data_IF_624809458997
#
_entry.id   IF_624809458997
#
_cell.length_a   1.000
_cell.length_b   1.000
_cell.length_c   1.000
_cell.angle_alpha   90.00
_cell.angle_beta   90.00
_cell.angle_gamma   90.00
#
_symmetry.space_group_name_H-M   'P 1'
#
loop_
_entity.id
_entity.type
_entity.pdbx_description
1 polymer ?
#
# COMPACT_ATOMS: atom_id res chain seq x y z
N UNK A 1 -9.15 15.59 -0.30
CA UNK A 1 -7.88 13.91 -0.02
C UNK A 1 -7.81 13.54 -0.85
N UNK A 2 -8.63 13.90 -2.39
CA UNK A 2 -8.03 13.43 -4.18
C UNK A 2 -6.36 14.41 -4.32
N UNK A 3 -5.64 15.02 -3.78
CA UNK A 3 -4.61 15.43 -3.87
C UNK A 3 -3.40 14.83 -3.24
N UNK A 4 -3.90 14.27 -1.66
CA UNK A 4 -3.02 13.53 -1.06
C UNK A 4 -2.52 12.64 -1.83
N UNK A 5 -4.03 11.39 -2.38
CA UNK A 5 -3.88 10.82 -3.24
C UNK A 5 -3.19 10.49 -4.58
N UNK A 6 -3.10 11.96 -5.32
CA UNK A 6 -1.92 12.12 -6.16
C UNK A 6 -0.80 12.11 -6.20
N UNK A 7 -0.73 12.63 -4.79
CA UNK A 7 0.96 13.11 -4.42
C UNK A 7 1.63 11.79 -4.45
N UNK A 8 0.87 10.91 -3.66
CA UNK A 8 1.39 8.87 -3.60
C UNK A 8 1.44 8.69 -4.72
N UNK A 9 0.78 9.29 -5.91
CA UNK A 9 0.55 8.65 -7.14
C UNK A 9 -0.37 7.60 -7.26
N UNK A 10 -1.44 7.51 -6.46
CA UNK A 10 -2.46 6.93 -6.84
C UNK A 10 -3.82 7.46 -7.23
N UNK A 11 -3.42 7.28 -8.60
CA UNK A 11 -4.62 8.33 -9.55
C UNK A 11 -6.18 7.32 -9.46
N UNK A 12 -6.15 6.18 -9.89
CA UNK A 12 -7.33 5.54 -10.72
C UNK A 12 -7.58 4.29 -9.21
N UNK A 13 -7.05 3.89 -8.36
CA UNK A 13 -6.38 2.93 -7.70
C UNK A 13 -8.03 2.84 -6.67
N UNK A 14 -8.20 4.12 -6.31
CA UNK A 14 -9.56 3.96 -5.44
C UNK A 14 -10.79 4.66 -6.05
N UNK A 15 -11.09 4.33 -7.80
CA UNK A 15 -12.01 4.49 -8.60
C UNK A 15 -12.37 3.35 -9.25
N UNK A 16 -13.11 2.43 -8.58
CA UNK A 16 -13.85 1.09 -8.85
C UNK A 16 -15.26 1.07 -8.90
N UNK A 17 -15.78 1.50 -10.00
CA UNK A 17 -17.14 1.65 -10.73
C UNK A 17 -18.08 0.10 -10.41
N UNK A 18 -17.34 -1.25 -10.40
CA UNK A 18 -18.24 -2.11 -11.04
C UNK A 18 -17.92 -2.96 -9.63
N UNK A 19 -19.10 -3.85 -9.51
CA UNK A 19 -18.97 -4.61 -8.42
C UNK A 19 -18.12 -5.73 -8.20
N UNK A 20 -17.46 -6.19 -9.49
CA UNK A 20 -16.47 -7.18 -9.28
C UNK A 20 -17.39 -8.86 -9.55
N UNK A 21 -16.44 -9.56 -10.41
CA UNK A 21 -17.29 -11.05 -9.79
C UNK A 21 -16.30 -11.88 -8.76
N UNK A 22 -16.89 -12.11 -7.91
CA UNK A 22 -16.49 -13.29 -6.62
C UNK A 22 -15.59 -14.34 -7.30
N UNK A 23 -16.33 -15.27 -8.28
CA UNK A 23 -15.90 -16.25 -8.43
C UNK A 23 -14.28 -15.88 -9.71
N UNK A 24 -13.97 -14.88 -10.42
CA UNK A 24 -13.06 -13.96 -10.78
C UNK A 24 -11.47 -13.96 -9.70
N UNK A 25 -12.10 -13.52 -8.79
CA UNK A 25 -11.16 -12.66 -7.54
C UNK A 25 -11.16 -13.61 -6.98
N UNK A 26 -11.98 -15.09 -6.31
CA UNK A 26 -11.76 -16.25 -5.92
C UNK A 26 -10.31 -17.01 -6.66
N UNK A 27 -10.11 -17.03 -8.08
CA UNK A 27 -9.61 -17.63 -8.68
C UNK A 27 -7.90 -16.83 -8.80
N UNK A 28 -8.37 -15.63 -8.97
CA UNK A 28 -7.14 -14.74 -8.67
C UNK A 28 -6.60 -15.05 -7.63
N UNK A 29 -7.09 -15.02 -6.84
CA UNK A 29 -6.25 -14.59 -5.17
C UNK A 29 -6.40 -16.67 -4.92
N UNK A 30 -6.47 -17.42 -5.37
CA UNK A 30 -5.74 -18.79 -5.18
C UNK A 30 -4.69 -19.29 -5.74
N UNK A 31 -4.46 -18.63 -7.28
CA UNK A 31 -3.80 -19.20 -8.22
C UNK A 31 -2.21 -18.22 -7.77
N UNK A 32 -2.51 -17.14 -7.18
CA UNK A 32 -1.37 -16.24 -7.09
C UNK A 32 -0.10 -16.62 -6.46
N UNK A 33 0.75 -16.43 -7.14
CA UNK A 33 2.40 -17.04 -7.07
C UNK A 33 3.14 -15.76 -7.64
N UNK A 34 4.08 -15.55 -6.52
CA UNK A 34 5.68 -14.68 -6.96
C UNK A 34 7.26 -15.57 -6.64
N UNK A 35 7.49 -14.83 -7.82
CA UNK A 35 8.90 -15.56 -8.51
C UNK A 35 9.68 -14.14 -8.26
N UNK A 36 10.97 -14.14 -7.20
CA UNK A 36 11.82 -13.61 -7.45
C UNK A 36 12.72 -13.97 -8.30
N UNK A 37 12.82 -13.20 -9.92
CA UNK A 37 13.86 -13.38 -10.22
C UNK A 37 14.87 -11.97 -10.76
N UNK A 38 16.17 -12.27 -10.14
CA UNK A 38 16.65 -11.02 -9.95
C UNK A 38 16.38 -9.99 -8.80
N UNK A 39 16.02 -8.95 -10.37
CA UNK A 39 15.87 -7.83 -9.12
C UNK A 39 14.21 -6.92 -9.75
N UNK A 40 13.40 -8.29 -9.77
CA UNK A 40 12.12 -7.98 -10.71
C UNK A 40 11.50 -8.84 -10.14
N UNK A 41 10.36 -9.01 -9.35
CA UNK A 41 9.46 -9.50 -8.58
C UNK A 41 8.23 -9.83 -10.41
N UNK A 42 8.48 -11.75 -10.65
CA UNK A 42 7.18 -11.91 -11.50
C UNK A 42 5.83 -12.38 -10.32
N UNK A 43 5.15 -12.25 -11.18
CA UNK A 43 3.21 -12.44 -10.44
C UNK A 43 2.87 -13.50 -11.55
N UNK A 44 2.28 -14.55 -11.09
CA UNK A 44 1.75 -15.73 -11.91
C UNK A 44 0.38 -15.53 -11.40
N UNK A 45 -1.09 -15.42 -12.02
CA UNK A 45 -1.89 -16.14 -11.48
C UNK A 45 -2.94 -16.47 -12.47
N UNK A 46 -4.08 -16.85 -12.34
CA UNK A 46 -5.21 -17.65 -13.22
C UNK A 46 -6.74 -16.64 -13.67
N UNK A 47 -6.70 -16.39 -14.13
CA UNK A 47 -8.28 -15.19 -14.50
C UNK A 47 -8.53 -16.03 -15.77
N UNK A 48 -10.08 -16.35 -15.19
CA UNK A 48 -10.78 -17.18 -17.24
C UNK A 48 -10.37 -18.26 -17.53
N UNK A 49 -10.17 -18.86 -16.28
CA UNK A 49 -8.98 -20.22 -16.39
C UNK A 49 -7.87 -20.84 -17.65
N UNK A 50 -7.49 -19.27 -17.58
CA UNK A 50 -6.13 -19.07 -18.49
C UNK A 50 -5.18 -18.73 -17.29
N UNK A 51 -3.98 -19.44 -17.63
CA UNK A 51 -2.55 -18.65 -16.89
C UNK A 51 -1.58 -17.58 -17.34
N UNK A 52 -2.13 -16.59 -16.57
CA UNK A 52 -1.19 -15.02 -16.99
C UNK A 52 0.49 -14.70 -16.06
N UNK A 53 1.40 -14.34 -16.82
CA UNK A 53 2.38 -13.79 -16.14
C UNK A 53 2.55 -12.29 -16.25
N UNK A 54 2.68 -11.72 -15.06
CA UNK A 54 2.73 -9.85 -15.12
C UNK A 54 4.06 -9.64 -14.08
N UNK A 55 4.85 -8.64 -14.88
CA UNK A 55 5.53 -7.79 -13.65
C UNK A 55 4.76 -6.95 -12.91
N UNK A 56 5.25 -7.10 -11.38
CA UNK A 56 4.82 -6.00 -10.69
C UNK A 56 4.81 -4.89 -11.02
N UNK A 57 5.45 -4.11 -11.54
CA UNK A 57 5.75 -2.98 -12.14
C UNK A 57 4.56 -2.72 -13.27
N UNK A 58 4.03 -3.25 -14.02
CA UNK A 58 2.84 -3.52 -14.87
C UNK A 58 1.61 -3.72 -14.33
N UNK A 59 1.36 -4.41 -13.20
CA UNK A 59 0.55 -4.76 -12.02
C UNK A 59 -0.14 -3.13 -11.56
N UNK A 60 0.77 -2.70 -11.08
CA UNK A 60 0.76 -1.44 -10.19
C UNK A 60 0.49 -0.58 -11.03
N UNK A 61 0.98 0.14 -12.92
CA UNK A 61 0.27 0.39 -13.75
C UNK A 61 -1.10 0.45 -13.87
N UNK A 62 -1.17 -1.36 -13.85
CA UNK A 62 -2.91 -1.47 -14.30
C UNK A 62 -3.72 -1.04 -13.31
N UNK A 63 -3.53 -1.43 -12.23
CA UNK A 63 -4.21 -0.89 -10.52
C UNK A 63 -4.03 0.62 -11.15
N UNK A 64 -3.58 1.33 -11.51
CA UNK A 64 -4.05 2.55 -11.68
C UNK A 64 -3.01 3.61 -10.67
N UNK A 65 -1.78 3.22 -10.06
CA UNK A 65 -0.38 3.77 -9.89
C UNK A 65 0.33 4.20 -10.82
N UNK A 66 0.81 5.45 -10.23
CA UNK A 66 2.12 6.65 -11.34
C UNK A 66 3.10 5.40 -11.54
N UNK A 67 3.62 5.29 -13.17
CA UNK A 67 4.96 4.40 -13.49
C UNK A 67 5.78 4.92 -12.54
N UNK A 68 6.43 6.25 -12.19
CA UNK A 68 7.46 6.79 -11.19
C UNK A 68 6.83 6.32 -9.99
N UNK A 69 5.85 5.27 -9.29
CA UNK A 69 6.21 4.85 -7.78
C UNK A 69 6.76 4.05 -7.70
N UNK A 70 7.46 4.07 -6.27
CA UNK A 70 8.49 2.85 -5.84
C UNK A 70 7.80 1.80 -5.51
N UNK A 71 8.60 0.39 -5.81
CA UNK A 71 7.82 -0.30 -5.42
C UNK A 71 8.46 -0.93 -4.39
N UNK A 72 9.80 -1.01 -4.22
CA UNK A 72 10.22 -1.28 -2.39
C UNK A 72 9.96 -0.21 -1.84
N UNK A 73 9.66 -0.46 -0.33
CA UNK A 73 9.27 0.91 0.65
C UNK A 73 10.63 0.66 1.41
N UNK A 74 11.81 -0.69 1.15
CA UNK A 74 13.30 -0.53 1.97
C UNK A 74 13.86 1.02 1.57
N UNK A 75 13.50 1.87 0.32
CA UNK A 75 13.70 2.99 -0.12
C UNK A 75 13.46 4.25 0.56
N UNK A 76 12.20 4.45 1.33
CA UNK A 76 12.04 5.33 2.59
C UNK A 76 13.59 5.23 3.20
N UNK A 77 14.03 4.57 4.03
CA UNK A 77 14.64 4.59 5.24
C UNK A 77 16.03 4.82 4.39
N UNK A 78 16.48 4.29 3.00
CA UNK A 78 18.24 4.45 2.54
C UNK A 78 18.05 6.54 1.99
N UNK A 79 16.91 6.50 1.33
CA UNK A 79 16.62 7.63 0.15
C UNK A 79 16.11 9.03 0.68
N UNK A 80 15.62 8.49 1.85
CA UNK A 80 14.22 9.81 2.12
C UNK A 80 14.56 9.93 4.01
N UNK A 81 15.61 9.27 4.50
CA UNK A 81 15.57 9.36 6.09
C UNK A 81 14.41 8.69 6.92
N UNK A 82 13.53 8.01 6.24
CA UNK A 82 12.34 7.32 7.08
C UNK A 82 13.01 6.66 8.45
N UNK A 83 12.64 7.10 9.68
CA UNK A 83 13.20 6.25 10.90
C UNK A 83 11.31 6.31 11.44
N UNK A 84 11.30 5.02 11.74
CA UNK A 84 9.69 4.92 12.53
C UNK A 84 9.37 5.12 13.69
N UNK A 85 10.56 5.55 14.76
CA UNK A 85 10.15 6.10 16.09
C UNK A 85 9.99 7.84 15.88
N UNK A 86 11.14 8.57 15.30
CA UNK A 86 11.30 9.35 14.99
C UNK A 86 9.09 9.97 14.49
N UNK A 87 9.06 9.41 13.03
CA UNK A 87 8.11 9.81 12.23
C UNK A 87 6.91 9.62 13.67
N UNK A 88 6.56 8.33 14.23
CA UNK A 88 5.74 8.30 14.87
C UNK A 88 5.64 9.21 16.28
N UNK A 89 6.41 9.29 16.72
CA UNK A 89 6.48 10.40 17.77
C UNK A 89 6.25 11.87 17.11
N UNK A 90 6.56 12.19 15.88
CA UNK A 90 6.00 13.65 15.47
C UNK A 90 4.75 14.03 14.75
N UNK A 91 4.38 12.62 14.57
CA UNK A 91 2.63 12.65 14.42
C UNK A 91 1.51 12.60 15.88
N UNK A 92 2.34 11.74 16.86
CA UNK A 92 1.38 11.43 17.66
C UNK A 92 1.83 11.66 19.35
N UNK A 93 2.75 12.11 19.56
CA UNK A 93 3.73 12.74 20.50
C UNK A 93 4.16 11.71 21.28
N UNK A 94 3.39 10.07 20.83
CA UNK A 94 3.45 9.03 21.65
C UNK A 94 4.44 7.64 21.19
N UNK A 95 5.37 7.06 22.24
CA UNK A 95 6.20 6.13 22.30
C UNK A 95 5.71 5.27 20.60
N UNK A 96 6.69 4.42 20.69
CA UNK A 96 6.27 3.22 18.92
C UNK A 96 5.93 1.95 20.08
N UNK A 97 5.06 1.46 19.34
CA UNK A 97 4.71 0.01 19.96
C UNK A 97 4.54 -0.71 18.39
N UNK A 98 4.23 -2.41 18.99
CA UNK A 98 3.75 -3.09 17.89
C UNK A 98 2.76 -2.79 17.03
N UNK A 99 1.70 -2.30 17.27
CA UNK A 99 0.62 -1.66 16.23
C UNK A 99 0.61 -0.53 17.43
N UNK A 100 0.40 0.90 16.69
CA UNK A 100 0.71 1.84 16.83
C UNK A 100 -0.97 2.21 16.77
N UNK A 101 -2.34 3.55 18.16
CA UNK A 101 -3.11 3.93 17.70
C UNK A 101 -3.15 4.70 16.91
N UNK A 102 -4.15 4.71 15.78
CA UNK A 102 -4.39 5.85 14.92
C UNK A 102 -5.07 6.65 15.68
N UNK A 103 -5.88 6.59 16.83
CA UNK A 103 -6.44 7.97 17.44
C UNK A 103 -5.46 8.70 18.02
N UNK A 104 -4.10 8.30 17.89
CA UNK A 104 -3.28 9.05 19.12
C UNK A 104 -2.63 9.88 17.75
N UNK A 105 -2.96 9.82 16.08
CA UNK A 105 -2.30 10.60 15.45
C UNK A 105 -3.31 12.07 15.35
N UNK A 106 -2.18 13.36 15.62
CA UNK A 106 -2.87 14.38 16.34
C UNK A 106 -3.65 15.57 14.90
N UNK A 107 -3.02 14.88 13.65
CA UNK A 107 -3.19 15.65 12.48
C UNK A 107 -4.46 14.93 11.95
N UNK A 108 -5.59 15.54 11.54
CA UNK A 108 -6.99 14.78 11.81
C UNK A 108 -6.63 14.23 9.57
N UNK A 109 -6.12 14.51 9.00
CA UNK A 109 -6.29 14.57 7.44
C UNK A 109 -5.37 12.80 7.61
N UNK A 110 -4.06 13.13 8.14
CA UNK A 110 -3.48 12.10 8.73
C UNK A 110 -3.90 10.57 9.17
N UNK A 111 -4.74 11.08 10.18
CA UNK A 111 -5.62 10.49 10.95
C UNK A 111 -6.73 9.11 10.07
N UNK A 112 -7.47 10.48 9.32
CA UNK A 112 -8.27 9.36 8.24
C UNK A 112 -7.85 9.08 7.20
N UNK A 113 -6.42 9.48 6.40
CA UNK A 113 -5.47 8.63 5.50
C UNK A 113 -5.15 7.39 6.46
N UNK A 114 -4.45 7.42 7.23
CA UNK A 114 -4.25 6.32 8.13
C UNK A 114 -5.38 5.14 8.50
N UNK A 115 -6.69 5.67 8.76
CA UNK A 115 -8.08 4.96 8.31
C UNK A 115 -8.22 4.10 7.21
N UNK A 116 -8.25 4.98 5.66
CA UNK A 116 -8.03 4.65 4.62
C UNK A 116 -7.16 3.87 4.15
N UNK A 117 -5.90 3.84 4.41
CA UNK A 117 -5.07 2.58 4.02
C UNK A 117 -5.81 1.18 4.72
N UNK A 118 -5.92 1.03 6.05
CA UNK A 118 -5.90 0.12 6.77
C UNK A 118 -7.30 -0.63 6.22
N UNK A 119 -7.98 0.09 5.75
CA UNK A 119 -9.45 0.05 5.20
C UNK A 119 -9.30 -0.95 3.45
N UNK A 120 -8.33 0.03 2.89
CA UNK A 120 -8.48 -0.71 1.50
C UNK A 120 -7.24 -1.28 0.88
N UNK A 121 -6.07 -1.24 1.63
CA UNK A 121 -4.46 -1.26 1.50
C UNK A 121 -3.89 -2.59 2.09
N UNK A 122 -4.45 -2.61 3.53
CA UNK A 122 -4.18 -3.38 4.60
C UNK A 122 -5.54 -3.82 5.19
N UNK A 123 -6.38 -4.10 4.35
CA UNK A 123 -7.77 -4.37 5.55
C UNK A 123 -7.25 -5.47 7.00
N UNK A 124 -7.45 -4.61 8.02
CA UNK A 124 -7.43 -5.18 9.34
C UNK A 124 -8.63 -5.15 9.99
N UNK A 125 -8.41 -6.45 11.12
CA UNK A 125 -9.91 -6.19 11.74
C UNK A 125 -9.83 -5.46 13.15
N UNK A 126 -8.89 -4.85 13.34
CA UNK A 126 -8.99 -3.12 14.13
C UNK A 126 -8.42 -2.07 13.28
N UNK A 127 -9.39 -1.67 12.93
CA UNK A 127 -9.13 0.07 12.17
C UNK A 127 -8.70 1.22 13.27
N UNK A 128 -8.61 0.76 14.61
CA UNK A 128 -8.13 1.55 15.06
C UNK A 128 -6.28 1.39 15.42
N UNK A 129 -5.91 0.06 15.08
CA UNK A 129 -4.47 -0.43 15.11
C UNK A 129 -3.44 0.32 13.66
N UNK A 130 -2.21 0.66 13.53
CA UNK A 130 -2.03 1.07 12.41
C UNK A 130 -0.30 0.10 12.74
N UNK A 131 -0.37 -0.52 11.62
CA UNK A 131 1.13 -1.29 11.72
C UNK A 131 2.20 -0.87 10.46
N UNK A 132 3.32 -1.40 10.87
CA UNK A 132 5.22 -1.17 10.71
C UNK A 132 4.45 -0.82 8.52
N UNK A 133 4.05 -1.31 7.58
CA UNK A 133 3.33 -1.22 6.11
C UNK A 133 2.60 -0.09 6.27
N UNK A 134 1.34 0.13 7.03
CA UNK A 134 0.40 1.47 7.21
C UNK A 134 1.70 2.97 7.52
N UNK A 135 2.01 2.85 8.09
CA UNK A 135 3.14 4.60 8.83
C UNK A 135 3.79 4.13 7.33
N UNK A 136 4.80 3.38 7.07
CA UNK A 136 5.32 3.99 5.85
C UNK A 136 4.53 4.31 4.34
N UNK A 137 3.47 3.85 4.60
CA UNK A 137 2.42 4.46 3.23
C UNK A 137 2.11 6.03 3.72
N UNK A 138 1.62 6.20 4.94
CA UNK A 138 1.50 7.64 5.34
C UNK A 138 2.60 8.57 5.86
N UNK A 139 3.55 7.84 6.06
CA UNK A 139 5.26 8.71 5.59
C UNK A 139 5.08 9.47 4.58
N UNK A 140 4.92 8.15 2.98
CA UNK A 140 5.42 8.74 1.52
C UNK A 140 4.11 9.57 1.58
N UNK A 141 3.09 9.55 1.76
CA UNK A 141 1.74 10.27 1.68
C UNK A 141 2.12 11.94 2.00
N UNK A 142 2.36 11.85 3.41
CA UNK A 142 3.16 13.30 3.85
C UNK A 142 4.34 14.08 3.49
N UNK A 143 4.74 13.06 3.24
CA UNK A 143 5.97 13.66 2.22
C UNK A 143 6.37 13.93 0.49
N UNK A 144 4.77 13.45 -0.16
CA UNK A 144 4.69 13.48 -1.36
C UNK A 144 5.37 12.73 -2.36
N UNK A 145 5.90 11.30 -1.74
CA UNK A 145 6.59 10.32 -2.29
C UNK A 145 5.56 9.46 -3.03
N UNK A 146 6.27 9.32 -3.90
CA UNK A 146 5.59 8.16 -5.00
C UNK A 146 5.59 6.65 -4.69
N UNK A 147 4.95 5.97 -4.18
CA UNK A 147 5.23 4.91 -3.47
C UNK A 147 3.90 4.01 -4.00
N UNK A 148 4.13 2.93 -4.73
CA UNK A 148 2.99 2.13 -4.73
C UNK A 148 2.52 0.90 -3.87
N UNK A 149 1.75 0.41 -2.83
CA UNK A 149 1.29 -0.42 -2.14
C UNK A 149 1.29 -1.84 -2.23
N UNK A 150 1.48 -1.91 -3.60
CA UNK A 150 1.39 -3.13 -4.32
C UNK A 150 2.02 -4.58 -3.53
N UNK A 151 3.32 -4.34 -3.33
CA UNK A 151 3.62 -5.45 -3.07
C UNK A 151 3.62 -5.45 -1.37
N UNK A 152 3.13 -4.67 -0.82
CA UNK A 152 2.30 -4.73 0.56
C UNK A 152 1.54 -5.18 0.51
N UNK A 153 0.51 -5.36 -0.16
CA UNK A 153 -1.08 -6.39 -0.50
C UNK A 153 -0.79 -7.32 -0.79
N UNK A 154 0.23 -8.17 -1.42
CA UNK A 154 0.44 -9.01 -1.71
C UNK A 154 1.30 -9.88 -0.81
N UNK A 155 1.73 -9.53 -0.02
CA UNK A 155 2.32 -9.92 0.80
C UNK A 155 1.97 -10.74 2.25
N UNK A 156 1.12 -11.35 2.35
CA UNK A 156 0.25 -12.13 3.45
C UNK A 156 1.28 -12.55 4.44
#
# INVERSE_FOLDING_TARGET
MTQAFSYAGWYNFANMIEPGLKFLTMEFLKSLRFEETGNTTEIYFCFFDEQYKLMVKKLSFALGFDKKCLLDPSVLAKSYKYDRTTWWNKISKEPVSSKNSIVSIHNPTLRMLAKWICMMVHPLSDLRLCSLPELRYLFAMAKKIKLSPVMSMLAR
#
